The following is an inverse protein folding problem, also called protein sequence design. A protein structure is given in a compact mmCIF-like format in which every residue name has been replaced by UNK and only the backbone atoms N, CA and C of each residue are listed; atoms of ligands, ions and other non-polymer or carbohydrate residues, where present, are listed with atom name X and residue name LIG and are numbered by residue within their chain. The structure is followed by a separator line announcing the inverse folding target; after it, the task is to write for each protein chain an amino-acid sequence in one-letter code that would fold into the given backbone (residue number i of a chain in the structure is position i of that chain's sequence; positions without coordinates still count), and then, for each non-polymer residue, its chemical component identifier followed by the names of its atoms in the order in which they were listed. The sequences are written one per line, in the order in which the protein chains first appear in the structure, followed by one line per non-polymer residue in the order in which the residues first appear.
data_IF_562299448284
#
_entry.id   IF_562299448284
#
_cell.length_a   1.000
_cell.length_b   1.000
_cell.length_c   1.000
_cell.angle_alpha   90.00
_cell.angle_beta   90.00
_cell.angle_gamma   90.00
#
_symmetry.space_group_name_H-M   'P 1'
#
loop_
_entity.id
_entity.type
_entity.pdbx_description
1 polymer ?
#
# COMPACT_ATOMS: atom_id res chain seq x y z
N UNK A 1 39.03 4.01 -28.04
CA UNK A 1 39.05 2.41 -27.57
C UNK A 1 38.79 2.61 -26.36
N UNK A 2 37.75 2.48 -25.68
CA UNK A 2 36.73 2.99 -24.44
C UNK A 2 36.80 1.75 -23.70
N UNK A 3 37.02 0.99 -22.56
CA UNK A 3 37.18 0.05 -21.57
C UNK A 3 35.56 0.03 -21.45
N UNK A 4 34.65 -0.40 -21.96
CA UNK A 4 33.20 -0.48 -20.79
C UNK A 4 33.64 -1.43 -19.98
N UNK A 5 33.80 -0.53 -18.41
CA UNK A 5 34.04 -1.77 -17.58
C UNK A 5 32.09 -2.24 -17.32
N UNK A 6 32.34 -3.48 -17.94
CA UNK A 6 30.74 -4.24 -17.59
C UNK A 6 30.70 -4.69 -15.91
N UNK A 7 30.37 -3.76 -14.78
CA UNK A 7 29.79 -4.44 -13.89
C UNK A 7 29.05 -5.57 -15.14
N UNK A 8 29.30 -6.82 -15.22
CA UNK A 8 28.45 -7.77 -14.93
C UNK A 8 27.64 -8.17 -13.69
N UNK A 9 26.59 -7.43 -13.71
CA UNK A 9 25.31 -8.13 -12.52
C UNK A 9 25.39 -9.84 -13.79
N UNK A 10 25.46 -10.74 -12.91
CA UNK A 10 26.08 -12.16 -13.64
C UNK A 10 24.10 -12.26 -13.21
N UNK A 11 23.08 -11.97 -13.67
CA UNK A 11 21.78 -12.64 -13.59
C UNK A 11 21.32 -12.71 -15.15
N UNK A 12 21.01 -13.88 -15.25
CA UNK A 12 21.06 -14.59 -16.76
C UNK A 12 19.34 -14.16 -17.02
N UNK A 13 18.94 -13.21 -15.75
CA UNK A 13 17.56 -13.35 -15.87
C UNK A 13 17.32 -11.57 -16.84
N UNK A 14 16.16 -11.52 -17.40
CA UNK A 14 16.15 -10.25 -18.25
C UNK A 14 14.90 -9.21 -16.96
N UNK A 15 15.27 -8.16 -16.79
CA UNK A 15 15.05 -6.85 -15.82
C UNK A 15 14.10 -5.99 -16.68
N UNK A 16 12.96 -6.09 -16.30
CA UNK A 16 11.85 -4.57 -16.71
C UNK A 16 11.91 -3.50 -15.14
N UNK A 17 12.61 -2.15 -15.60
CA UNK A 17 11.90 -1.34 -14.52
C UNK A 17 10.73 -0.53 -14.87
N UNK A 18 9.53 -0.51 -13.97
CA UNK A 18 8.50 0.19 -13.82
C UNK A 18 7.91 1.43 -13.10
N UNK A 19 8.58 2.64 -13.55
CA UNK A 19 8.43 3.95 -12.79
C UNK A 19 6.67 4.65 -13.12
N UNK A 20 6.16 4.80 -12.08
CA UNK A 20 5.12 5.72 -11.85
C UNK A 20 5.68 7.03 -11.88
N UNK A 21 5.73 7.74 -12.43
CA UNK A 21 5.41 9.72 -12.12
C UNK A 21 4.76 10.49 -12.31
N UNK A 22 4.65 11.69 -11.61
CA UNK A 22 3.74 12.98 -12.08
C UNK A 22 4.24 13.70 -11.74
N UNK A 23 4.85 15.03 -12.20
CA UNK A 23 5.50 16.17 -12.42
C UNK A 23 7.07 16.29 -11.58
N UNK A 24 7.63 15.13 -12.37
CA UNK A 24 9.31 14.58 -11.83
C UNK A 24 10.08 15.08 -12.27
N UNK A 25 9.83 16.11 -13.54
CA UNK A 25 11.01 16.31 -14.13
C UNK A 25 12.78 16.48 -13.56
N UNK A 26 12.60 16.90 -12.36
CA UNK A 26 14.45 17.54 -11.70
C UNK A 26 14.78 15.49 -11.24
N UNK A 27 13.98 15.23 -11.45
CA UNK A 27 14.56 13.76 -11.18
C UNK A 27 14.66 12.30 -11.93
N UNK A 28 13.39 12.37 -13.11
CA UNK A 28 12.84 11.31 -13.78
C UNK A 28 13.97 10.50 -14.92
N UNK A 29 15.24 11.96 -15.23
CA UNK A 29 16.16 11.54 -16.23
C UNK A 29 16.92 10.83 -15.39
N UNK A 30 17.51 11.13 -13.82
CA UNK A 30 18.43 10.57 -13.41
C UNK A 30 18.27 9.16 -13.27
N UNK A 31 17.02 9.27 -12.71
CA UNK A 31 16.19 7.71 -12.40
C UNK A 31 16.49 7.08 -13.25
N UNK A 32 15.58 7.41 -14.65
CA UNK A 32 16.35 6.33 -15.58
C UNK A 32 17.10 6.21 -15.60
N UNK A 33 18.43 6.83 -16.34
CA UNK A 33 19.68 6.48 -16.52
C UNK A 33 20.59 5.17 -15.55
N UNK A 34 20.06 5.99 -14.15
CA UNK A 34 20.78 5.14 -13.15
C UNK A 34 19.65 3.40 -13.54
N UNK A 35 18.58 3.10 -13.63
CA UNK A 35 18.13 2.16 -14.08
C UNK A 35 18.55 0.88 -14.69
N UNK A 36 18.81 2.25 -16.09
CA UNK A 36 19.29 1.12 -17.23
C UNK A 36 21.08 0.59 -17.27
N UNK A 37 21.21 0.76 -15.61
CA UNK A 37 22.85 0.16 -15.91
C UNK A 37 22.10 -1.05 -15.44
N UNK A 38 21.32 -1.45 -14.74
CA UNK A 38 20.90 -2.68 -14.11
C UNK A 38 19.46 -3.54 -14.62
N UNK A 39 18.86 -2.77 -15.18
CA UNK A 39 17.93 -3.49 -16.19
C UNK A 39 18.15 -3.45 -17.49
N UNK A 40 17.34 -4.22 -18.65
CA UNK A 40 17.45 -4.26 -19.99
C UNK A 40 16.58 -2.94 -20.02
N UNK A 41 15.70 -3.19 -19.74
CA UNK A 41 14.40 -2.13 -19.78
C UNK A 41 13.82 -1.10 -19.28
N UNK A 42 13.74 0.14 -19.54
CA UNK A 42 12.60 0.91 -18.70
C UNK A 42 11.70 1.21 -19.05
N UNK A 43 10.19 1.15 -18.19
CA UNK A 43 8.91 1.59 -18.63
C UNK A 43 8.90 3.06 -17.82
N UNK A 44 8.35 3.99 -18.13
CA UNK A 44 7.53 5.19 -17.40
C UNK A 44 6.52 5.31 -17.81
N UNK A 45 5.61 5.45 -16.83
CA UNK A 45 4.26 6.11 -16.12
C UNK A 45 4.10 7.36 -16.41
N UNK A 46 4.04 8.11 -17.22
CA UNK A 46 3.74 9.54 -17.26
C UNK A 46 2.51 9.85 -17.03
N UNK A 47 1.89 10.40 -15.45
CA UNK A 47 0.56 10.14 -15.15
C UNK A 47 -0.18 11.47 -15.00
N UNK A 48 -0.44 12.24 -16.48
CA UNK A 48 -0.58 13.60 -17.09
C UNK A 48 0.51 14.38 -16.44
N UNK A 49 1.32 14.43 -16.34
CA UNK A 49 2.55 15.88 -15.85
C UNK A 49 2.01 16.85 -16.55
N UNK A 50 2.16 18.00 -15.90
CA UNK A 50 1.99 19.65 -16.46
C UNK A 50 3.22 19.90 -16.98
N UNK A 51 4.48 19.32 -16.19
CA UNK A 51 5.97 19.88 -16.43
C UNK A 51 6.65 18.71 -17.56
N UNK A 52 8.05 19.06 -17.62
CA UNK A 52 8.94 18.11 -18.88
C UNK A 52 9.10 16.97 -18.05
N UNK A 53 8.53 16.14 -17.52
CA UNK A 53 8.56 15.17 -16.92
C UNK A 53 8.70 13.61 -17.98
N UNK A 54 7.63 13.82 -18.95
CA UNK A 54 7.44 12.85 -20.37
C UNK A 54 8.86 13.10 -20.75
N UNK A 55 9.15 14.11 -21.33
CA UNK A 55 9.81 14.44 -22.72
C UNK A 55 11.79 14.35 -21.90
N UNK A 56 11.89 14.27 -20.40
CA UNK A 56 12.68 13.91 -20.14
C UNK A 56 13.09 12.35 -19.54
N UNK A 57 12.06 11.73 -19.57
CA UNK A 57 11.75 10.58 -19.47
C UNK A 57 12.07 9.65 -20.51
N UNK A 58 11.81 10.15 -21.68
CA UNK A 58 11.80 9.73 -23.18
C UNK A 58 13.84 10.21 -23.09
N UNK A 59 13.73 11.32 -23.70
CA UNK A 59 15.42 11.47 -24.01
C UNK A 59 16.63 10.78 -22.84
N UNK A 60 16.13 10.26 -21.70
CA UNK A 60 16.90 9.52 -20.79
C UNK A 60 16.51 8.24 -21.15
N UNK A 61 16.09 7.66 -22.10
CA UNK A 61 15.73 6.17 -22.74
C UNK A 61 15.02 5.35 -22.57
N UNK A 62 13.72 5.73 -21.35
CA UNK A 62 13.03 5.25 -21.03
C UNK A 62 11.61 4.80 -22.26
N UNK A 63 10.99 3.62 -22.29
CA UNK A 63 9.75 3.79 -22.89
C UNK A 63 8.89 4.74 -21.96
N UNK A 64 7.78 5.70 -22.67
CA UNK A 64 7.01 6.61 -21.79
C UNK A 64 5.46 6.03 -22.06
N UNK A 65 4.83 5.89 -21.35
CA UNK A 65 3.48 5.50 -21.22
C UNK A 65 2.65 6.81 -20.67
N UNK A 66 2.14 7.63 -21.15
CA UNK A 66 1.31 8.98 -20.89
C UNK A 66 0.07 9.52 -20.90
N UNK A 67 -0.54 9.47 -19.60
CA UNK A 67 -1.60 9.74 -19.84
C UNK A 67 -2.43 11.01 -19.84
N UNK A 68 -3.52 10.95 -20.45
CA UNK A 68 -4.01 12.24 -20.75
C UNK A 68 -4.64 13.02 -19.22
N UNK A 69 -4.09 12.77 -18.41
CA UNK A 69 -4.74 13.56 -16.77
C UNK A 69 -4.49 12.98 -15.88
N UNK A 70 -3.97 13.32 -14.65
CA UNK A 70 -3.56 12.60 -13.76
C UNK A 70 -4.49 11.77 -12.93
N UNK A 71 -4.87 10.40 -13.50
CA UNK A 71 -5.85 9.25 -13.20
C UNK A 71 -4.99 8.79 -11.88
N UNK A 72 -3.91 8.99 -10.91
CA UNK A 72 -3.42 8.58 -9.36
C UNK A 72 -2.34 7.53 -9.72
N UNK A 73 -1.72 6.71 -8.80
CA UNK A 73 -0.73 6.03 -8.93
C UNK A 73 -1.26 5.19 -9.48
N UNK A 74 -2.33 4.57 -9.10
CA UNK A 74 -2.74 2.84 -9.30
C UNK A 74 -2.99 2.97 -10.56
N UNK A 75 -3.37 3.88 -11.37
CA UNK A 75 -3.68 3.60 -12.31
C UNK A 75 -2.90 3.41 -13.30
N UNK A 76 -1.19 4.67 -12.93
CA UNK A 76 0.01 4.01 -13.22
C UNK A 76 0.28 2.97 -13.13
N UNK A 77 0.27 2.47 -12.30
CA UNK A 77 0.64 1.24 -12.20
C UNK A 77 0.05 -0.13 -13.01
N UNK A 78 -1.30 0.17 -12.87
CA UNK A 78 -2.16 -0.71 -13.83
C UNK A 78 -1.75 -0.82 -15.39
N UNK A 79 -1.11 0.41 -15.94
CA UNK A 79 -0.75 0.98 -16.89
C UNK A 79 1.10 -0.33 -17.30
N UNK A 80 1.43 0.41 -16.18
CA UNK A 80 2.98 -0.58 -16.45
C UNK A 80 2.69 -1.78 -16.11
N UNK A 81 2.05 -2.43 -15.26
CA UNK A 81 1.83 -3.51 -15.20
C UNK A 81 1.19 -4.58 -16.27
N UNK A 82 -0.06 -3.93 -17.21
CA UNK A 82 -0.30 -4.38 -18.25
C UNK A 82 1.00 -4.41 -19.52
N UNK A 83 1.83 -3.25 -19.47
CA UNK A 83 2.77 -2.86 -20.47
C UNK A 83 3.89 -4.84 -19.87
N UNK A 84 4.31 -4.43 -18.64
CA UNK A 84 5.34 -5.57 -18.22
C UNK A 84 4.72 -7.39 -18.22
N UNK A 85 3.26 -7.14 -18.50
CA UNK A 85 2.82 -8.31 -18.75
C UNK A 85 2.85 -9.37 -20.28
N UNK A 86 2.85 -8.36 -21.26
CA UNK A 86 3.54 -8.13 -22.65
C UNK A 86 4.47 -8.15 -23.04
N UNK A 87 5.45 -8.17 -22.44
CA UNK A 87 7.20 -7.80 -22.15
C UNK A 87 7.48 -8.90 -21.79
N UNK A 88 9.01 -9.88 -22.66
CA UNK A 88 8.73 -10.80 -22.27
C UNK A 88 10.39 -10.49 -21.59
N UNK A 89 9.89 -10.47 -20.35
CA UNK A 89 10.66 -10.48 -19.36
C UNK A 89 11.03 -11.25 -18.20
N UNK A 90 11.99 -11.54 -16.93
CA UNK A 90 11.65 -12.72 -16.14
C UNK A 90 11.22 -11.66 -15.01
N UNK A 91 11.83 -10.44 -14.82
CA UNK A 91 11.71 -9.92 -13.40
C UNK A 91 11.42 -8.58 -13.76
N UNK A 92 10.53 -8.42 -12.88
CA UNK A 92 9.50 -6.75 -12.84
C UNK A 92 10.28 -5.96 -11.89
N UNK A 93 10.95 -4.74 -11.78
CA UNK A 93 11.05 -3.55 -10.78
C UNK A 93 10.19 -2.45 -10.79
N UNK A 94 9.88 -2.47 -9.69
CA UNK A 94 8.98 -1.07 -9.86
C UNK A 94 9.99 0.01 -8.51
N UNK A 95 10.45 1.35 -8.89
CA UNK A 95 11.11 2.31 -8.09
C UNK A 95 10.06 3.91 -8.34
N UNK A 96 9.90 4.50 -7.46
CA UNK A 96 9.59 5.80 -7.51
C UNK A 96 10.32 6.44 -8.65
N UNK A 97 9.84 7.56 -9.18
CA UNK A 97 10.51 8.74 -9.88
C UNK A 97 11.13 9.68 -9.12
N UNK A 98 10.91 9.58 -8.01
CA UNK A 98 11.72 10.88 -7.23
C UNK A 98 12.60 11.17 -6.73
N UNK A 99 13.56 9.74 -6.97
CA UNK A 99 14.79 9.86 -6.72
C UNK A 99 15.49 9.39 -5.27
N UNK A 100 14.51 8.92 -4.40
CA UNK A 100 14.73 8.74 -3.23
C UNK A 100 15.17 7.32 -3.14
N UNK A 101 14.75 6.16 -3.63
CA UNK A 101 15.35 5.00 -4.11
C UNK A 101 16.72 5.03 -4.98
N UNK A 102 17.63 4.20 -4.68
CA UNK A 102 18.58 4.16 -5.22
C UNK A 102 18.84 2.74 -6.30
N UNK A 103 19.04 2.93 -7.75
CA UNK A 103 19.04 1.82 -8.78
C UNK A 103 20.29 1.10 -8.36
N UNK A 104 20.77 1.33 -7.64
CA UNK A 104 21.95 0.27 -7.56
C UNK A 104 21.85 -0.66 -6.70
N UNK A 105 20.73 -0.48 -5.99
CA UNK A 105 20.15 -1.83 -4.94
C UNK A 105 19.11 -2.75 -5.41
N UNK A 106 18.73 -2.47 -6.81
CA UNK A 106 17.93 -3.51 -7.56
C UNK A 106 18.26 -5.07 -7.62
N UNK A 107 19.75 -4.93 -7.83
CA UNK A 107 20.78 -6.20 -7.52
C UNK A 107 20.15 -7.17 -6.38
N UNK A 108 19.89 -6.68 -5.46
CA UNK A 108 19.62 -7.21 -4.16
C UNK A 108 18.13 -7.97 -3.79
N UNK A 109 17.27 -7.22 -5.02
CA UNK A 109 16.18 -7.27 -4.39
C UNK A 109 15.79 -8.45 -5.73
N UNK A 110 16.69 -8.42 -6.91
CA UNK A 110 16.01 -9.38 -8.01
C UNK A 110 16.83 -10.75 -7.32
N UNK A 111 17.98 -11.11 -6.67
CA UNK A 111 18.44 -11.88 -6.28
C UNK A 111 17.98 -12.89 -5.60
N UNK A 112 16.78 -12.69 -4.91
CA UNK A 112 16.03 -13.52 -3.83
C UNK A 112 14.78 -13.87 -4.93
N UNK A 113 14.66 -13.18 -6.22
CA UNK A 113 13.28 -13.61 -7.21
C UNK A 113 14.50 -15.09 -7.89
N UNK A 114 15.53 -14.51 -8.27
CA UNK A 114 16.57 -15.13 -8.98
C UNK A 114 16.86 -16.56 -8.48
N UNK A 115 16.79 -16.49 -7.19
CA UNK A 115 17.62 -17.88 -5.88
C UNK A 115 16.10 -18.63 -5.81
N UNK A 116 14.72 -17.95 -6.55
CA UNK A 116 13.39 -18.69 -6.41
C UNK A 116 12.96 -18.49 -4.83
N UNK A 117 13.88 -18.02 -3.88
CA UNK A 117 13.04 -17.67 -2.50
C UNK A 117 12.22 -17.29 -2.13
N UNK A 118 11.71 -16.20 -3.56
CA UNK A 118 10.48 -15.28 -3.22
C UNK A 118 10.01 -14.67 -4.09
N UNK A 119 8.45 -14.96 -4.83
CA UNK A 119 7.75 -14.23 -6.06
C UNK A 119 7.51 -12.61 -5.76
N UNK A 120 7.78 -11.86 -4.61
CA UNK A 120 7.95 -10.71 -4.45
C UNK A 120 8.36 -10.18 -3.43
N UNK A 121 9.60 -9.33 -3.57
CA UNK A 121 10.38 -8.43 -2.34
C UNK A 121 10.39 -7.14 -2.49
N UNK A 122 10.71 -6.90 -1.19
CA UNK A 122 9.83 -5.45 -0.84
C UNK A 122 11.17 -4.63 -0.08
N UNK A 123 11.72 -3.61 -0.85
CA UNK A 123 12.69 -3.32 -0.34
C UNK A 123 12.24 -1.95 0.95
N UNK A 124 12.43 -2.55 1.71
CA UNK A 124 12.29 -1.62 3.16
C UNK A 124 13.24 -0.65 3.93
N UNK A 125 12.41 0.62 4.24
CA UNK A 125 13.08 1.56 4.29
C UNK A 125 14.06 1.51 5.92
N UNK A 126 13.52 0.66 6.95
CA UNK A 126 13.26 1.02 8.45
C UNK A 126 14.25 1.83 9.13
N UNK A 127 15.75 1.60 8.53
CA UNK A 127 16.81 2.10 9.63
C UNK A 127 16.92 3.12 9.34
N UNK A 128 16.77 3.66 8.35
CA UNK A 128 16.70 5.20 8.27
C UNK A 128 15.86 6.26 8.63
N UNK A 129 14.88 5.42 9.11
CA UNK A 129 14.08 6.59 9.85
C UNK A 129 14.27 7.59 10.88
N UNK A 130 15.27 7.66 11.50
CA UNK A 130 16.39 9.01 11.93
C UNK A 130 15.15 10.44 11.70
N UNK A 131 15.54 10.03 10.12
CA UNK A 131 15.08 11.43 9.69
C UNK A 131 13.56 11.82 9.10
N UNK A 132 12.82 10.68 9.43
CA UNK A 132 10.85 10.82 9.23
C UNK A 132 10.46 11.22 10.23
N UNK A 133 9.32 12.30 10.02
CA UNK A 133 8.38 13.23 11.32
C UNK A 133 8.11 11.80 11.97
N UNK A 134 7.73 11.65 13.08
CA UNK A 134 7.06 11.12 14.12
C UNK A 134 5.30 10.52 13.93
N UNK A 135 5.28 11.49 12.76
CA UNK A 135 3.66 11.44 12.60
C UNK A 135 3.27 10.36 11.50
N UNK A 136 4.33 10.37 10.78
CA UNK A 136 4.49 9.56 9.11
C UNK A 136 4.90 8.36 10.41
N UNK A 137 6.25 8.17 10.98
CA UNK A 137 6.52 7.04 11.21
C UNK A 137 5.10 6.03 11.72
N UNK A 138 4.32 6.48 12.95
CA UNK A 138 2.98 6.10 13.09
C UNK A 138 2.20 5.76 12.50
N UNK A 139 1.49 6.82 11.56
CA UNK A 139 0.69 5.90 10.14
C UNK A 139 1.26 4.84 9.48
N UNK A 140 2.54 5.54 9.25
CA UNK A 140 3.17 3.87 8.37
C UNK A 140 2.95 2.27 8.90
N UNK A 141 2.96 2.88 10.48
CA UNK A 141 3.67 1.49 11.41
C UNK A 141 1.70 1.29 11.90
N UNK A 142 1.03 1.67 11.46
CA UNK A 142 -0.33 1.64 11.41
C UNK A 142 -0.66 0.94 10.21
N UNK A 143 -0.50 1.32 9.15
CA UNK A 143 -1.08 0.94 7.91
C UNK A 143 -0.49 -0.64 8.08
N UNK A 144 1.29 -0.74 8.29
CA UNK A 144 1.65 -2.06 7.93
C UNK A 144 1.20 -2.30 8.92
N UNK A 145 0.66 -2.99 9.93
CA UNK A 145 0.08 -4.09 11.47
C UNK A 145 -1.43 -4.15 10.54
N UNK A 146 -2.02 -3.25 9.72
CA UNK A 146 -3.26 -3.42 9.15
C UNK A 146 -3.20 -4.34 8.45
N UNK A 147 -2.08 -3.97 7.25
CA UNK A 147 -1.84 -4.86 6.02
C UNK A 147 -1.19 -6.24 6.24
N UNK A 148 -0.34 -6.68 7.68
CA UNK A 148 -0.28 -7.30 7.70
C UNK A 148 -1.50 -8.27 8.55
N UNK A 149 -2.66 -7.87 8.96
CA UNK A 149 -3.46 -8.53 9.71
C UNK A 149 -4.57 -8.86 8.74
N UNK A 150 -4.74 -8.14 7.41
CA UNK A 150 -5.34 -8.50 6.45
C UNK A 150 -4.58 -9.60 5.89
N UNK A 151 -3.40 -9.48 5.15
CA UNK A 151 -2.74 -11.14 5.02
C UNK A 151 -2.01 -11.96 5.71
N UNK A 152 -2.26 -11.81 6.57
CA UNK A 152 -1.56 -12.74 7.54
C UNK A 152 0.14 -12.70 7.19
N UNK A 153 0.66 -11.84 6.53
CA UNK A 153 2.45 -11.04 6.31
C UNK A 153 2.86 -10.63 7.35
N UNK A 154 4.31 -10.75 7.94
CA UNK A 154 4.63 -9.99 8.68
C UNK A 154 5.99 -9.07 7.96
N UNK A 155 5.34 -8.20 6.96
CA UNK A 155 6.43 -7.06 6.39
C UNK A 155 6.41 -5.91 6.98
N UNK A 156 7.86 -5.28 6.86
CA UNK A 156 7.94 -3.85 7.54
C UNK A 156 7.69 -3.01 7.30
N UNK A 157 7.22 -2.13 5.44
CA UNK A 157 7.22 -1.81 4.66
C UNK A 157 5.88 -2.08 3.51
N UNK A 158 5.27 -2.16 4.08
CA UNK A 158 3.86 -2.20 3.40
C UNK A 158 3.78 -1.44 2.04
N UNK A 159 4.25 0.23 2.14
CA UNK A 159 3.87 1.14 1.57
C UNK A 159 5.29 1.88 0.96
N UNK A 160 6.49 0.74 0.97
CA UNK A 160 7.41 1.07 0.34
C UNK A 160 7.17 0.85 -1.50
N UNK A 161 7.33 1.87 -2.32
CA UNK A 161 7.50 1.58 -3.87
C UNK A 161 8.30 0.93 -4.69
N UNK A 162 9.01 0.39 -3.83
CA UNK A 162 10.47 -0.18 -4.19
C UNK A 162 10.45 -1.60 -3.97
N UNK A 163 10.20 -2.55 -5.11
CA UNK A 163 9.86 -4.18 -4.78
C UNK A 163 9.97 -4.58 -5.96
N UNK A 164 10.73 -5.87 -6.35
CA UNK A 164 10.89 -6.53 -7.02
C UNK A 164 9.71 -7.52 -7.48
N UNK A 165 9.50 -8.22 -8.52
CA UNK A 165 7.91 -9.11 -8.77
C UNK A 165 8.77 -10.40 -9.73
N UNK A 166 8.00 -11.57 -9.21
CA UNK A 166 8.74 -12.27 -10.88
C UNK A 166 7.32 -12.38 -11.97
N UNK A 167 7.89 -12.68 -12.99
CA UNK A 167 7.15 -12.42 -14.37
C UNK A 167 5.65 -13.08 -14.08
N UNK A 168 5.79 -14.07 -13.03
CA UNK A 168 4.55 -15.36 -13.04
C UNK A 168 3.69 -14.85 -12.00
N UNK A 169 3.79 -13.78 -11.01
CA UNK A 169 3.02 -13.32 -9.88
C UNK A 169 2.58 -12.50 -10.58
N UNK A 170 3.42 -11.36 -11.44
CA UNK A 170 2.53 -10.06 -12.11
C UNK A 170 1.34 -10.48 -13.11
N UNK A 171 1.12 -12.13 -13.95
CA UNK A 171 0.37 -12.22 -14.31
C UNK A 171 -0.97 -12.45 -13.54
N UNK A 172 -0.76 -12.79 -12.11
CA UNK A 172 -1.92 -13.10 -11.39
C UNK A 172 -2.25 -11.74 -10.55
N UNK A 173 -1.74 -11.03 -10.47
CA UNK A 173 -2.03 -9.83 -9.56
C UNK A 173 -2.92 -8.72 -10.72
N UNK A 174 -4.16 -8.82 -10.47
CA UNK A 174 -5.02 -8.10 -10.47
C UNK A 174 -5.81 -7.38 -9.81
N UNK A 175 -5.82 -5.65 -9.55
CA UNK A 175 -6.23 -4.70 -8.38
C UNK A 175 -7.35 -4.08 -8.78
N UNK A 176 -8.18 -3.79 -8.49
CA UNK A 176 -9.19 -2.60 -8.66
C UNK A 176 -8.79 -0.84 -8.36
N UNK A 177 -8.65 0.03 -9.32
CA UNK A 177 -8.57 1.22 -9.71
C UNK A 177 -8.98 2.51 -8.29
N UNK A 178 -10.16 1.54 -7.50
CA UNK A 178 -10.81 2.23 -6.33
C UNK A 178 -10.34 1.22 -5.38
N UNK A 179 -9.64 1.61 -4.03
CA UNK A 179 -9.08 1.76 -2.74
C UNK A 179 -8.14 2.49 -2.35
N UNK A 180 -7.47 1.33 -1.39
CA UNK A 180 -6.17 1.16 -1.06
C UNK A 180 -4.77 2.20 -1.62
N UNK A 181 -3.83 2.72 -1.00
CA UNK A 181 -2.72 3.27 -1.85
C UNK A 181 -2.77 1.48 -2.68
N UNK A 182 -2.70 2.21 -3.58
CA UNK A 182 -1.61 0.74 -4.73
C UNK A 182 -0.71 -0.02 -4.58
N UNK A 183 -0.27 0.33 -3.59
CA UNK A 183 1.19 -0.58 -3.04
C UNK A 183 0.96 -1.59 -2.16
N UNK A 184 -0.26 -1.07 -1.39
CA UNK A 184 -0.99 -2.49 -0.31
C UNK A 184 -1.71 -3.06 -0.95
N UNK A 185 -2.33 -2.72 -1.88
CA UNK A 185 -3.42 -3.70 -2.88
C UNK A 185 -2.56 -4.56 -3.32
N UNK A 186 -1.68 -4.18 -4.45
CA UNK A 186 -1.00 -5.20 -4.84
C UNK A 186 -0.30 -6.21 -4.25
N UNK A 187 0.24 -5.68 -2.76
CA UNK A 187 0.57 -7.09 -1.98
C UNK A 187 -0.56 -8.02 -1.23
N UNK A 188 -1.81 -7.24 -1.11
CA UNK A 188 -2.53 -7.95 -0.80
C UNK A 188 -3.14 -9.11 -1.71
N UNK A 189 -3.03 -8.53 -3.32
CA UNK A 189 -3.62 -9.43 -4.36
C UNK A 189 -2.46 -10.24 -4.60
N UNK A 190 -1.42 -10.28 -4.03
CA UNK A 190 -0.14 -10.90 -4.54
C UNK A 190 0.13 -12.45 -3.05
N UNK A 191 -0.59 -11.73 -2.31
CA UNK A 191 -0.83 -12.81 -0.90
C UNK A 191 -2.05 -13.67 -1.15
N UNK A 192 -2.99 -12.93 -1.95
CA UNK A 192 -4.12 -13.62 -1.78
C UNK A 192 -3.76 -15.08 -3.25
N UNK A 193 -2.68 -14.71 -3.70
CA UNK A 193 -2.36 -15.57 -5.08
C UNK A 193 -1.63 -16.43 -5.02
N UNK A 194 -1.08 -16.64 -3.46
CA UNK A 194 0.11 -17.55 -3.09
C UNK A 194 1.25 -16.87 -3.20
N UNK A 195 1.70 -15.49 -3.13
CA UNK A 195 3.17 -15.35 -3.79
C UNK A 195 3.76 -15.55 -2.38
N UNK A 196 5.11 -15.97 -2.25
CA UNK A 196 5.71 -15.95 -1.38
C UNK A 196 6.50 -14.53 -1.19
N UNK A 197 6.50 -13.69 -0.54
CA UNK A 197 6.75 -12.39 0.09
C UNK A 197 8.20 -12.18 1.22
N UNK A 198 9.00 -11.85 0.23
CA UNK A 198 10.19 -11.52 1.09
C UNK A 198 10.64 -9.91 1.39
N UNK A 199 11.63 -9.40 1.74
CA UNK A 199 11.93 -8.24 2.35
C UNK A 199 13.85 -8.10 2.35
N UNK A 200 14.07 -7.13 1.56
CA UNK A 200 15.27 -6.83 1.45
C UNK A 200 15.40 -5.00 2.11
N UNK A 201 16.39 -4.88 2.74
CA UNK A 201 16.96 -3.71 3.64
C UNK A 201 17.42 -2.68 2.34
N UNK A 202 16.93 -1.31 2.02
CA UNK A 202 17.33 -0.73 1.44
C UNK A 202 17.58 0.71 2.21
N UNK A 203 18.59 1.41 1.44
CA UNK A 203 18.51 2.97 1.42
C UNK A 203 17.83 3.72 0.80
N UNK A 204 17.58 5.18 1.45
CA UNK A 204 16.65 5.85 1.36
C UNK A 204 17.51 7.74 1.53
N UNK A 205 17.07 8.24 0.32
CA UNK A 205 17.67 9.50 0.62
C UNK A 205 16.78 10.45 0.52
N UNK A 206 16.65 11.18 1.90
CA UNK A 206 15.29 12.16 2.13
C UNK A 206 15.45 13.45 1.56
N UNK A 207 16.42 13.64 1.24
CA UNK A 207 16.90 15.29 0.83
C UNK A 207 16.72 15.55 -0.56
N UNK A 208 15.62 14.84 -1.42
CA UNK A 208 15.92 15.10 -3.14
C UNK A 208 15.50 16.52 -3.43
N UNK A 209 15.38 17.58 -2.29
CA UNK A 209 14.68 18.59 -2.90
C UNK A 209 13.32 18.88 -3.50
N UNK A 210 12.63 17.38 -3.78
CA UNK A 210 11.32 17.44 -4.51
C UNK A 210 10.29 17.94 -3.48
N UNK A 211 9.15 18.43 -3.73
CA UNK A 211 8.26 18.97 -3.24
C UNK A 211 7.87 17.49 -2.82
N UNK A 212 7.40 16.94 -1.61
CA UNK A 212 6.92 15.55 -1.33
C UNK A 212 5.25 15.46 -2.03
N UNK A 213 4.56 15.28 -3.14
CA UNK A 213 3.28 15.12 -3.50
C UNK A 213 2.34 16.22 -3.02
N UNK A 214 2.40 17.79 -3.81
CA UNK A 214 0.95 18.19 -3.69
C UNK A 214 -0.26 17.98 -2.88
N UNK A 215 -0.58 16.83 -2.44
CA UNK A 215 -1.59 16.30 -1.62
C UNK A 215 -1.33 17.01 -0.54
N UNK A 216 -2.00 17.35 0.25
CA UNK A 216 -2.21 17.34 1.93
C UNK A 216 -2.05 16.18 2.60
N UNK A 217 -1.27 15.76 3.72
CA UNK A 217 -0.96 14.69 4.00
C UNK A 217 -2.00 14.03 4.79
N UNK A 218 -2.90 14.85 5.32
CA UNK A 218 -4.16 14.86 5.79
C UNK A 218 -4.76 13.91 5.20
N UNK A 219 -5.54 14.47 3.80
CA UNK A 219 -6.16 14.07 2.93
C UNK A 219 -6.02 12.78 2.23
N UNK A 220 -4.65 12.47 2.03
CA UNK A 220 -4.05 10.83 1.61
C UNK A 220 -4.26 10.00 2.51
N UNK A 221 -4.22 10.49 3.76
CA UNK A 221 -3.90 9.52 5.31
C UNK A 221 -5.53 9.33 5.45
N UNK A 222 -6.50 10.15 4.97
CA UNK A 222 -7.72 10.53 5.31
C UNK A 222 -7.96 8.88 3.97
N UNK A 223 -7.75 9.22 3.23
CA UNK A 223 -8.56 8.21 1.48
C UNK A 223 -7.75 6.85 2.07
N UNK A 224 -6.52 6.18 2.53
CA UNK A 224 -5.96 5.13 2.25
C UNK A 224 -6.46 4.74 3.78
N UNK A 225 -6.85 5.42 5.20
CA UNK A 225 -6.95 4.85 6.37
C UNK A 225 -8.79 4.24 6.11
N UNK A 226 -9.64 5.10 5.15
CA UNK A 226 -11.22 4.80 4.99
C UNK A 226 -10.85 3.83 4.34
N UNK A 227 -10.16 3.55 3.28
CA UNK A 227 -10.28 2.19 2.39
C UNK A 227 -9.55 0.99 3.19
N UNK A 228 -8.30 1.09 4.22
CA UNK A 228 -8.21 0.27 4.69
C UNK A 228 -9.16 -0.12 6.38
N UNK A 229 -9.84 0.55 6.82
CA UNK A 229 -10.96 0.92 7.24
C UNK A 229 -11.93 -0.07 6.84
N UNK A 230 -12.58 0.22 5.76
CA UNK A 230 -13.25 -0.81 4.82
C UNK A 230 -13.10 -2.66 4.16
N UNK A 231 -11.68 -2.46 3.72
CA UNK A 231 -11.61 -3.76 3.86
C UNK A 231 -11.31 -4.95 5.21
N UNK A 232 -11.04 -4.35 6.64
CA UNK A 232 -11.25 -4.89 7.41
C UNK A 232 -12.44 -5.24 7.92
N UNK A 233 -13.23 -3.74 7.53
CA UNK A 233 -14.76 -3.99 8.57
C UNK A 233 -15.39 -5.10 7.58
N UNK A 234 -14.80 -5.35 5.98
CA UNK A 234 -15.42 -6.47 5.33
C UNK A 234 -14.84 -7.84 5.67
N UNK A 235 -13.50 -7.85 6.09
CA UNK A 235 -13.04 -9.33 6.46
C UNK A 235 -13.20 -9.76 7.89
N UNK A 236 -13.14 -9.05 8.26
CA UNK A 236 -13.36 -9.48 9.81
C UNK A 236 -14.61 -8.77 10.43
N UNK A 237 -15.60 -8.03 10.08
CA UNK A 237 -16.97 -7.13 10.53
C UNK A 237 -16.88 -7.61 12.27
N UNK A 238 -17.29 -8.77 13.02
CA UNK A 238 -17.61 -8.96 14.33
C UNK A 238 -15.86 -8.68 15.23
N UNK A 239 -15.13 -8.70 14.52
CA UNK A 239 -13.90 -8.51 15.52
C UNK A 239 -13.70 -7.28 15.74
N UNK A 240 -13.85 -6.16 14.03
CA UNK A 240 -13.70 -5.17 13.99
C UNK A 240 -14.58 -3.75 14.79
N UNK A 241 -15.55 -4.29 14.11
CA UNK A 241 -16.90 -3.35 14.41
C UNK A 241 -18.12 -3.91 15.42
N UNK A 242 -18.34 -5.35 15.93
CA UNK A 242 -18.69 -6.04 16.64
C UNK A 242 -17.92 -6.02 18.04
N UNK A 243 -17.17 -5.95 17.93
CA UNK A 243 -15.94 -5.68 19.58
C UNK A 243 -16.46 -4.36 20.13
N UNK A 244 -16.15 -3.13 19.38
CA UNK A 244 -16.47 -1.98 20.24
C UNK A 244 -18.22 -1.72 20.44
N UNK A 245 -18.86 -2.39 19.35
CA UNK A 245 -20.61 -2.22 19.81
C UNK A 245 -20.74 -3.30 21.32
N UNK A 246 -19.98 -4.60 21.35
CA UNK A 246 -20.37 -4.92 22.53
C UNK A 246 -19.67 -3.88 23.67
N UNK A 247 -18.25 -3.71 23.78
CA UNK A 247 -17.76 -3.02 24.64
C UNK A 247 -18.90 -1.57 24.79
N UNK A 248 -19.13 -0.98 24.03
CA UNK A 248 -20.07 0.28 24.33
C UNK A 248 -21.65 -0.60 25.17
N UNK A 249 -21.96 -1.32 24.32
CA UNK A 249 -23.33 -2.08 25.32
C UNK A 249 -23.03 -2.05 26.88
N UNK A 250 -21.84 -2.80 27.36
CA UNK A 250 -21.37 -2.97 28.35
C UNK A 250 -21.57 -1.93 28.82
N UNK A 251 -20.83 -0.94 28.60
CA UNK A 251 -20.60 0.30 29.15
C UNK A 251 -22.01 0.90 29.42
N UNK A 252 -22.94 0.83 28.34
CA UNK A 252 -24.41 1.78 28.44
C UNK A 252 -25.14 0.66 29.48
N UNK A 253 -24.95 -0.46 29.59
CA UNK A 253 -25.42 -0.74 30.81
C UNK A 253 -24.96 -0.83 32.38
N UNK A 254 -23.56 -0.63 32.14
CA UNK A 254 -23.03 -0.32 33.84
C UNK A 254 -23.82 1.24 34.43
N UNK A 255 -23.78 2.45 32.62
CA UNK A 255 -24.62 3.35 33.47
C UNK A 255 -25.92 3.35 34.01
N UNK A 256 -26.09 2.72 32.92
CA UNK A 256 -27.89 2.33 33.62
C UNK A 256 -28.44 1.64 34.97
N UNK A 257 -27.05 0.51 35.54
CA UNK A 257 -27.44 0.22 36.90
C UNK A 257 -26.93 1.42 37.52
N UNK A 258 -25.77 1.92 37.66
CA UNK A 258 -25.47 2.73 38.65
C UNK A 258 -26.80 4.28 38.53
N UNK A 259 -26.70 4.74 37.52
CA UNK A 259 -28.25 5.51 37.76
C UNK A 259 -29.31 5.06 38.58
N UNK A 260 -29.78 3.40 38.50
CA UNK A 260 -30.93 3.43 39.45
C UNK A 260 -30.85 3.22 40.63
N UNK A 261 -29.49 2.47 40.99
CA UNK A 261 -28.74 2.29 42.28
C UNK A 261 -28.90 3.55 42.75
N UNK A 262 -28.17 4.82 42.28
CA UNK A 262 -28.27 6.04 42.54
C UNK A 262 -29.73 6.64 43.34
N UNK A 263 -30.48 6.27 41.92
CA UNK A 263 -31.64 7.02 41.99
C UNK A 263 -32.82 6.50 43.64
N UNK A 264 -32.66 4.89 44.01
CA UNK A 264 -32.79 4.00 45.00
C UNK A 264 -32.02 4.69 46.13
N UNK A 265 -30.95 4.96 46.48
CA UNK A 265 -30.57 5.05 47.78
C UNK A 265 -30.52 6.84 48.15
N UNK A 266 -30.55 7.14 46.85
CA UNK A 266 -30.42 9.09 47.88
C UNK A 266 -31.18 10.40 47.06
N UNK A 267 -32.60 9.29 45.79
CA UNK A 267 -33.40 9.70 45.12
C UNK A 267 -32.88 10.91 44.06
N UNK A 268 -32.27 10.43 43.77
CA UNK A 268 -31.39 11.68 42.98
C UNK A 268 -30.86 11.24 41.44
N UNK A 269 -31.66 11.52 40.27
CA UNK A 269 -31.74 11.40 39.29
C UNK A 269 -30.59 12.16 38.16
N UNK A 270 -29.55 11.48 37.64
CA UNK A 270 -28.80 12.12 37.10
C UNK A 270 -29.06 12.07 35.51
N UNK A 271 -29.29 12.93 34.90
CA UNK A 271 -29.91 13.05 33.44
C UNK A 271 -28.63 13.06 32.89
N UNK A 272 -27.05 13.80 33.29
CA UNK A 272 -26.11 13.90 31.90
C UNK A 272 -25.41 11.81 31.99
N UNK A 273 -25.80 11.31 33.23
CA UNK A 273 -24.93 9.44 33.31
C UNK A 273 -26.30 8.38 32.32
N UNK A 274 -27.40 8.93 32.30
CA UNK A 274 -28.56 8.43 31.71
C UNK A 274 -28.65 8.63 30.27
N UNK A 275 -27.89 9.97 29.99
CA UNK A 275 -27.84 10.22 28.69
C UNK A 275 -26.61 9.46 27.90
N UNK A 276 -25.73 9.27 28.39
CA UNK A 276 -24.62 8.53 28.47
C UNK A 276 -24.58 7.38 28.16
N UNK A 277 -25.24 6.65 29.32
CA UNK A 277 -26.23 5.64 29.17
C UNK A 277 -26.71 4.51 28.03
N UNK A 278 -27.79 5.46 27.68
CA UNK A 278 -28.78 5.50 26.76
C UNK A 278 -27.86 5.43 25.12
N UNK A 279 -26.78 6.42 25.14
CA UNK A 279 -26.08 6.57 23.93
C UNK A 279 -25.29 5.93 23.40
N UNK A 280 -24.55 4.88 24.79
CA UNK A 280 -23.83 4.31 24.45
C UNK A 280 -24.64 2.89 23.97
N UNK A 281 -25.61 2.99 24.69
CA UNK A 281 -26.31 1.28 24.34
C UNK A 281 -27.02 1.55 22.79
N UNK A 282 -27.20 2.72 22.02
CA UNK A 282 -27.80 2.49 20.71
C UNK A 282 -26.95 2.57 20.08
N UNK A 283 -25.87 3.54 19.97
CA UNK A 283 -24.72 3.54 18.97
C UNK A 283 -24.44 1.94 19.37
N UNK A 284 -23.73 1.37 20.95
CA UNK A 284 -23.88 -0.12 20.60
C UNK A 284 -24.18 -0.88 19.90
N UNK A 285 -25.68 -1.12 20.02
CA UNK A 285 -26.42 -1.94 19.16
C UNK A 285 -26.23 -1.66 17.99
N UNK A 286 -25.94 -0.35 17.22
CA UNK A 286 -26.30 -0.18 15.95
C UNK A 286 -24.80 -0.93 15.40
N UNK A 287 -23.93 -0.77 15.77
CA UNK A 287 -22.46 -1.36 15.49
C UNK A 287 -22.50 -2.54 15.62
N UNK A 288 -23.19 -3.63 16.25
CA UNK A 288 -23.62 -5.16 16.46
C UNK A 288 -24.10 -5.53 15.74
N UNK A 289 -25.35 -5.00 15.38
CA UNK A 289 -25.78 -5.19 14.10
C UNK A 289 -25.04 -5.00 13.14
N UNK A 290 -24.51 -4.25 12.66
CA UNK A 290 -24.00 -3.57 11.56
C UNK A 290 -23.11 -4.68 11.63
N UNK A 291 -22.79 -5.02 12.24
CA UNK A 291 -21.44 -6.06 12.44
C UNK A 291 -21.79 -7.65 11.92
N UNK A 292 -22.81 -8.10 12.47
CA UNK A 292 -24.04 -8.86 11.88
C UNK A 292 -24.22 -9.17 10.32
N UNK A 293 -24.74 -7.82 10.21
CA UNK A 293 -24.77 -7.54 8.44
C UNK A 293 -23.87 -7.72 7.93
N UNK A 294 -22.77 -7.16 7.82
CA UNK A 294 -21.29 -7.12 7.24
C UNK A 294 -20.93 -8.66 7.18
N UNK A 295 -20.76 -9.51 8.45
CA UNK A 295 -20.40 -10.73 8.22
C UNK A 295 -21.37 -11.53 7.53
N UNK A 296 -22.36 -11.64 7.44
CA UNK A 296 -23.72 -12.35 6.72
C UNK A 296 -22.84 -11.81 4.95
N UNK A 297 -23.27 -11.08 4.30
CA UNK A 297 -22.85 -10.40 3.59
C UNK A 297 -21.77 -10.72 2.76
N UNK A 298 -20.26 -10.46 3.95
CA UNK A 298 -19.03 -11.56 3.60
C UNK A 298 -19.19 -13.04 3.21
N UNK A 299 -19.91 -13.63 3.84
CA UNK A 299 -19.67 -15.19 4.00
C UNK A 299 -20.90 -15.66 2.62
N UNK A 300 -21.64 -14.53 2.33
CA UNK A 300 -22.54 -14.61 0.71
C UNK A 300 -21.07 -14.61 -0.16
N UNK A 301 -20.60 -13.67 -0.67
CA UNK A 301 -19.18 -13.33 -1.22
C UNK A 301 -18.63 -14.56 -1.75
N UNK A 302 -18.25 -14.79 -0.34
CA UNK A 302 -17.24 -16.38 -0.55
C UNK A 302 -17.44 -17.45 -1.04
N UNK A 303 -19.05 -17.34 -0.57
CA UNK A 303 -19.73 -18.46 -1.44
C UNK A 303 -19.71 -18.86 -3.09
N UNK A 304 -20.32 -17.73 -3.52
CA UNK A 304 -20.48 -17.65 -4.87
C UNK A 304 -18.75 -17.17 -6.11
N UNK A 305 -17.50 -16.84 -4.84
CA UNK A 305 -16.10 -17.12 -5.68
C UNK A 305 -16.24 -18.40 -5.73
N UNK A 306 -16.83 -19.57 -5.02
CA UNK A 306 -15.72 -20.91 -5.08
C UNK A 306 -16.97 -22.19 -5.87
N UNK A 307 -17.81 -21.15 -6.30
CA UNK A 307 -19.14 -22.01 -7.34
C UNK A 307 -18.98 -21.30 -9.15
N UNK A 308 -17.85 -20.90 -9.21
CA UNK A 308 -17.28 -20.37 -10.91
C UNK A 308 -15.69 -21.23 -10.21
#
# INVERSE_FOLDING_TARGET
MFFKLCFCTNTDMSILVCIPAFNEEHFIGKVVKNCLKYADQVVVCDDGSVDNTYEIADAAGANVIRHEKNCGKGEAFQSLFQFARHSNVDVIVTIDGDGQFLPEEIPKLVQKIESNEADVVIGYRFDSAAEMPNYRKFGNKMLDKMTNMATQLSVRDTQSGFRAYSKNIIKLIDFKKKGFGADTEILINAAKNGARISEEKVSVIYHTGSQTSTKNPISHSGEVITSLIEIIAIRSPLKFVGTPGIILIILGIYFAIDVTLTYTEIGYFSIPFTLIGVSCLVVGLILFLTSILLYSLSKRSKKSENTH
#
